data_IF_384754339039
#
_entry.id   IF_384754339039
#
_cell.length_a   1.000
_cell.length_b   1.000
_cell.length_c   1.000
_cell.angle_alpha   90.00
_cell.angle_beta   90.00
_cell.angle_gamma   90.00
#
_symmetry.space_group_name_H-M   'P 1'
#
loop_
_entity.id
_entity.type
_entity.pdbx_description
1 polymer ?
#
# COMPACT_ATOMS: atom_id res chain seq x y z
N UNK A 1 -14.86 7.98 -61.63
CA UNK A 1 -14.50 7.92 -60.77
C UNK A 1 -14.33 8.68 -59.09
N UNK A 2 -15.13 8.93 -58.41
CA UNK A 2 -15.10 10.20 -57.28
C UNK A 2 -14.20 9.31 -56.14
N UNK A 3 -13.95 10.14 -55.85
CA UNK A 3 -12.90 9.71 -54.53
C UNK A 3 -13.06 10.84 -53.29
N UNK A 4 -13.77 10.16 -52.14
CA UNK A 4 -14.37 10.77 -51.19
C UNK A 4 -13.23 10.85 -50.36
N UNK A 5 -12.63 12.38 -49.43
CA UNK A 5 -11.87 12.40 -48.23
C UNK A 5 -12.93 12.55 -47.63
N UNK A 6 -12.62 11.73 -46.44
CA UNK A 6 -12.49 11.25 -45.17
C UNK A 6 -12.00 12.21 -44.01
N UNK A 7 -12.30 13.09 -43.59
CA UNK A 7 -12.09 14.24 -42.17
C UNK A 7 -12.14 13.31 -41.15
N UNK A 8 -11.15 12.94 -40.24
CA UNK A 8 -11.23 12.40 -39.25
C UNK A 8 -11.23 13.53 -38.07
N UNK A 9 -12.38 13.67 -37.34
CA UNK A 9 -12.38 14.34 -36.40
C UNK A 9 -11.49 13.94 -35.68
N UNK A 10 -10.46 14.87 -34.89
CA UNK A 10 -10.34 14.33 -33.32
C UNK A 10 -10.88 14.79 -32.40
N UNK A 11 -11.50 13.50 -31.63
CA UNK A 11 -12.01 14.03 -30.41
C UNK A 11 -10.97 14.40 -29.08
N UNK A 12 -10.42 15.18 -28.61
CA UNK A 12 -10.12 15.41 -27.37
C UNK A 12 -10.43 14.63 -25.87
N UNK A 13 -9.75 14.00 -25.61
CA UNK A 13 -10.22 13.47 -24.43
C UNK A 13 -9.81 14.58 -23.43
N UNK A 14 -10.54 15.50 -22.66
CA UNK A 14 -10.12 15.97 -21.41
C UNK A 14 -9.95 15.33 -20.39
N UNK A 15 -8.53 14.96 -20.03
CA UNK A 15 -8.54 13.96 -18.87
C UNK A 15 -8.49 15.47 -17.76
N UNK A 16 -9.84 14.98 -17.73
CA UNK A 16 -10.25 15.60 -16.17
C UNK A 16 -9.39 15.05 -14.84
N UNK A 17 -8.71 15.98 -14.01
CA UNK A 17 -7.76 15.80 -13.25
C UNK A 17 -8.17 15.38 -11.86
N UNK A 18 -8.11 14.32 -11.51
CA UNK A 18 -9.06 13.59 -9.94
C UNK A 18 -8.68 14.91 -8.95
N UNK A 19 -7.55 15.83 -9.15
CA UNK A 19 -7.18 16.49 -8.32
C UNK A 19 -8.11 18.01 -7.75
N UNK A 20 -9.20 17.94 -8.56
CA UNK A 20 -10.13 19.13 -7.99
C UNK A 20 -11.34 18.68 -7.05
N UNK A 21 -11.61 17.26 -6.75
CA UNK A 21 -12.62 16.68 -5.91
C UNK A 21 -12.47 15.96 -4.67
N UNK A 22 -11.08 16.72 -4.13
CA UNK A 22 -10.72 16.06 -2.76
C UNK A 22 -10.83 17.02 -1.85
N UNK A 23 -11.69 16.49 -0.69
CA UNK A 23 -12.47 17.15 0.27
C UNK A 23 -11.62 17.60 1.41
N UNK A 24 -11.52 18.93 1.64
CA UNK A 24 -10.84 20.17 2.47
C UNK A 24 -10.20 19.44 4.05
N UNK A 25 -11.09 18.71 4.06
CA UNK A 25 -10.45 17.69 5.54
C UNK A 25 -11.22 16.38 5.67
N UNK A 26 -10.16 16.04 6.25
CA UNK A 26 -9.85 14.32 6.24
C UNK A 26 -10.99 14.12 7.28
N UNK A 27 -11.98 13.29 6.98
CA UNK A 27 -13.32 12.51 7.53
C UNK A 27 -12.74 12.11 8.94
N UNK A 28 -11.18 11.73 9.37
CA UNK A 28 -11.29 11.11 10.38
C UNK A 28 -10.84 12.24 11.50
N UNK A 29 -10.40 13.76 10.71
CA UNK A 29 -10.19 14.76 11.55
C UNK A 29 -11.31 15.18 12.48
N UNK A 30 -11.90 15.22 13.38
CA UNK A 30 -12.82 15.81 14.53
C UNK A 30 -12.44 17.34 15.16
N UNK A 31 -10.95 17.52 14.58
CA UNK A 31 -10.43 18.92 15.50
C UNK A 31 -10.97 19.60 14.05
N UNK A 32 -11.29 21.60 14.94
CA UNK A 32 -11.48 22.33 14.22
C UNK A 32 -10.20 23.57 14.73
N UNK A 33 -9.25 22.99 14.20
CA UNK A 33 -7.92 23.70 13.90
C UNK A 33 -7.07 23.91 12.70
N UNK A 34 -7.02 24.96 12.18
CA UNK A 34 -5.90 25.08 11.29
C UNK A 34 -4.81 24.14 11.20
N UNK A 35 -4.16 23.01 10.78
CA UNK A 35 -2.87 22.35 10.81
C UNK A 35 -2.17 22.85 9.81
N UNK A 36 -2.32 23.40 8.96
CA UNK A 36 -1.45 24.10 7.62
C UNK A 36 -0.42 24.26 8.25
N UNK A 37 -0.12 25.00 8.97
CA UNK A 37 1.42 25.54 9.67
C UNK A 37 2.10 24.19 10.24
N UNK A 38 1.63 22.73 10.40
CA UNK A 38 2.81 22.12 10.94
C UNK A 38 3.30 21.49 10.47
N UNK A 39 4.76 20.95 10.48
CA UNK A 39 5.29 20.19 9.56
C UNK A 39 6.45 19.03 10.45
N UNK A 40 7.22 18.74 9.79
CA UNK A 40 8.14 17.97 10.50
C UNK A 40 9.12 18.18 11.07
N UNK A 41 9.46 19.52 11.18
CA UNK A 41 10.31 20.08 12.32
C UNK A 41 9.49 21.45 13.12
N UNK A 42 7.83 21.36 12.75
CA UNK A 42 6.83 22.01 13.48
C UNK A 42 5.93 20.93 14.14
N UNK A 43 6.19 20.36 15.38
CA UNK A 43 5.03 19.23 14.52
C UNK A 43 3.39 19.55 15.40
N UNK A 44 2.51 18.64 15.06
CA UNK A 44 1.21 18.92 15.56
C UNK A 44 1.09 18.42 17.01
N UNK A 45 0.47 19.63 17.78
CA UNK A 45 0.12 19.50 19.36
C UNK A 45 -0.60 18.04 19.50
N UNK A 46 -0.12 17.42 20.40
CA UNK A 46 -0.69 15.84 20.78
C UNK A 46 -2.48 16.20 20.81
N UNK A 47 -2.76 17.13 21.38
CA UNK A 47 -4.46 18.02 21.60
C UNK A 47 -4.68 17.96 20.45
N UNK A 48 -4.11 17.56 19.01
CA UNK A 48 -4.57 18.33 17.68
C UNK A 48 -4.37 17.09 16.84
N UNK A 49 -3.92 16.30 17.18
CA UNK A 49 -3.98 14.72 16.86
C UNK A 49 -5.10 14.64 16.55
N UNK A 50 -5.07 13.73 14.90
CA UNK A 50 -6.28 12.95 14.79
C UNK A 50 -5.83 11.58 15.77
N UNK A 51 -7.21 10.61 15.34
CA UNK A 51 -7.31 9.55 15.85
C UNK A 51 -6.40 8.82 14.78
N UNK A 52 -5.98 7.93 15.96
CA UNK A 52 -5.09 6.49 14.97
C UNK A 52 -5.60 5.89 14.15
N UNK A 53 -5.60 5.16 12.81
CA UNK A 53 -5.80 4.57 12.14
C UNK A 53 -4.65 3.42 11.78
N UNK A 54 -4.86 2.37 12.08
CA UNK A 54 -3.91 0.96 11.67
C UNK A 54 -4.44 0.82 10.12
N UNK A 55 -3.87 0.89 9.04
CA UNK A 55 -3.46 0.16 8.23
C UNK A 55 -2.61 -0.91 7.99
N UNK A 56 -3.32 -2.37 8.34
CA UNK A 56 -2.60 -3.56 8.44
C UNK A 56 -1.78 -3.71 7.40
N UNK A 57 -0.37 -3.98 7.41
CA UNK A 57 0.47 -3.75 6.26
C UNK A 57 0.12 -4.70 5.61
N UNK A 58 0.19 -4.26 3.99
CA UNK A 58 0.06 -4.92 3.25
C UNK A 58 -1.51 -5.74 2.81
N UNK A 59 -2.59 -5.17 3.51
CA UNK A 59 -3.98 -5.84 3.73
C UNK A 59 -5.13 -4.71 3.68
N UNK A 60 -4.68 -3.35 4.10
CA UNK A 60 -5.75 -2.67 4.16
C UNK A 60 -4.97 -0.68 4.39
N UNK A 61 -5.68 0.14 3.34
CA UNK A 61 -5.03 1.06 3.35
C UNK A 61 -6.10 2.44 3.82
N UNK A 62 -5.59 3.13 4.90
CA UNK A 62 -6.76 4.09 4.83
C UNK A 62 -6.39 5.36 3.92
N UNK A 63 -7.34 6.38 3.93
CA UNK A 63 -7.50 7.94 3.25
C UNK A 63 -6.20 8.59 3.69
N UNK A 64 -5.80 8.27 4.96
CA UNK A 64 -5.42 9.95 5.77
C UNK A 64 -3.70 9.26 6.19
N UNK A 65 -3.32 10.34 6.40
CA UNK A 65 -2.10 11.17 6.33
C UNK A 65 -1.83 10.61 7.65
N UNK A 66 -0.26 10.45 8.09
CA UNK A 66 0.14 10.98 9.89
C UNK A 66 0.12 12.30 9.77
N UNK A 67 0.11 12.77 11.22
CA UNK A 67 0.27 14.10 11.71
C UNK A 67 1.42 14.37 11.08
N UNK A 68 2.00 15.85 11.27
CA UNK A 68 3.05 16.33 10.52
C UNK A 68 3.66 16.37 11.88
N UNK A 69 4.97 15.48 11.66
CA UNK A 69 6.31 15.53 12.75
C UNK A 69 5.74 14.01 13.88
N UNK A 70 4.82 13.06 13.38
CA UNK A 70 4.44 12.10 14.28
C UNK A 70 4.79 10.51 13.71
N UNK A 71 5.27 9.90 13.95
CA UNK A 71 5.76 8.56 13.55
C UNK A 71 5.36 7.14 14.03
N UNK A 72 4.64 6.44 12.91
CA UNK A 72 3.80 5.52 13.12
C UNK A 72 4.25 4.61 12.50
N UNK A 73 4.05 3.09 13.56
CA UNK A 73 4.80 1.91 12.82
C UNK A 73 3.81 0.67 12.92
N UNK A 74 3.88 0.24 11.91
CA UNK A 74 3.33 -1.27 12.18
C UNK A 74 3.23 -2.00 11.56
N UNK A 75 2.92 -3.34 12.18
CA UNK A 75 3.56 -5.08 11.79
C UNK A 75 2.95 -5.57 11.89
N UNK A 76 3.02 -6.98 10.46
CA UNK A 76 2.17 -8.26 11.03
C UNK A 76 3.49 -8.80 11.76
N UNK A 77 3.58 -9.58 12.58
CA UNK A 77 4.75 -9.76 13.57
C UNK A 77 4.54 -11.60 12.63
N UNK A 78 3.70 -11.91 12.53
CA UNK A 78 3.35 -13.68 11.84
C UNK A 78 2.28 -13.26 10.61
N UNK A 79 2.45 -13.90 9.76
CA UNK A 79 1.63 -14.07 9.13
C UNK A 79 1.52 -15.39 8.04
N UNK A 80 0.39 -15.83 7.70
CA UNK A 80 0.05 -17.31 6.94
C UNK A 80 -1.04 -16.90 5.76
N UNK A 81 -0.17 -17.34 4.46
CA UNK A 81 -1.41 -17.21 3.29
C UNK A 81 -1.42 -18.61 2.86
N UNK A 82 -2.46 -19.37 2.48
CA UNK A 82 -2.50 -20.42 1.84
C UNK A 82 -3.35 -20.20 0.79
N UNK A 83 -2.49 -21.16 0.08
CA UNK A 83 -2.78 -20.89 -1.70
C UNK A 83 -3.33 -21.98 -2.38
N UNK A 84 -4.24 -22.38 -3.33
CA UNK A 84 -4.75 -23.22 -3.76
C UNK A 84 -5.39 -22.99 -5.26
N UNK A 85 -4.63 -23.38 -6.32
CA UNK A 85 -4.42 -23.11 -7.87
C UNK A 85 -4.75 -24.30 -8.57
N UNK A 86 -5.78 -25.09 -9.04
CA UNK A 86 -5.98 -26.41 -9.25
C UNK A 86 -5.24 -27.29 -8.52
N UNK A 87 -4.09 -28.01 -9.31
CA UNK A 87 -3.03 -29.21 -8.38
C UNK A 87 -2.32 -28.30 -7.38
N UNK A 88 -1.80 -27.29 -7.90
CA UNK A 88 -0.84 -26.56 -6.97
C UNK A 88 -1.30 -26.23 -5.69
N UNK A 89 -0.55 -26.13 -4.91
CA UNK A 89 -0.93 -25.50 -3.20
C UNK A 89 0.13 -25.08 -2.83
N UNK A 90 0.23 -23.83 -1.87
CA UNK A 90 1.56 -23.78 -1.24
C UNK A 90 1.14 -22.82 0.02
N UNK A 91 2.06 -22.35 1.24
CA UNK A 91 2.14 -21.77 1.75
C UNK A 91 3.22 -20.86 2.03
N UNK A 92 2.85 -19.47 2.00
CA UNK A 92 3.51 -18.46 2.35
C UNK A 92 3.40 -17.83 3.76
N UNK A 93 4.59 -17.85 5.17
CA UNK A 93 4.88 -17.40 5.95
C UNK A 93 5.58 -15.74 6.31
N UNK A 94 5.19 -14.89 6.41
CA UNK A 94 5.73 -13.69 6.45
C UNK A 94 6.42 -13.58 8.22
N UNK A 95 7.20 -13.24 8.57
CA UNK A 95 7.89 -12.67 9.75
C UNK A 95 7.93 -11.16 9.72
N UNK A 96 7.43 -10.62 10.43
CA UNK A 96 8.01 -8.77 10.78
C UNK A 96 7.70 -8.16 9.32
N UNK A 97 6.33 -8.01 8.49
CA UNK A 97 6.04 -7.46 7.52
C UNK A 97 5.55 -5.89 7.74
N UNK A 98 6.23 -4.82 8.10
CA UNK A 98 5.91 -3.63 8.75
C UNK A 98 5.93 -2.80 7.42
N UNK A 99 5.22 -1.15 8.06
CA UNK A 99 4.59 -0.32 7.68
C UNK A 99 5.52 0.77 8.81
N UNK A 100 5.98 1.72 8.57
CA UNK A 100 6.46 2.61 8.91
C UNK A 100 5.88 4.03 8.07
N UNK A 101 5.39 4.88 9.10
CA UNK A 101 4.95 5.98 8.29
C UNK A 101 5.71 7.09 9.07
N UNK A 102 5.99 8.42 8.57
CA UNK A 102 6.51 9.85 9.42
C UNK A 102 5.27 11.33 8.43
N UNK A 103 4.92 11.60 9.28
CA UNK A 103 3.91 12.73 8.88
C UNK A 103 4.76 14.12 8.44
N UNK A 104 4.83 14.20 7.05
CA UNK A 104 5.55 15.82 6.53
C UNK A 104 4.85 16.65 6.77
N UNK A 105 3.47 17.40 6.67
CA UNK A 105 2.79 17.99 6.45
C UNK A 105 1.14 17.34 7.36
N UNK A 106 0.63 18.12 7.20
CA UNK A 106 -1.07 17.95 7.57
C UNK A 106 -1.99 16.82 6.62
N UNK A 107 -1.00 16.85 5.44
CA UNK A 107 -1.68 16.14 4.38
C UNK A 107 -0.94 15.28 3.84
N UNK A 108 -0.08 15.34 4.29
CA UNK A 108 1.32 14.37 3.38
C UNK A 108 1.85 14.15 4.49
N UNK A 109 2.39 12.48 4.19
CA UNK A 109 3.31 11.47 4.98
C UNK A 109 4.23 10.83 3.88
N UNK A 110 5.50 10.60 4.41
CA UNK A 110 6.05 9.52 4.24
C UNK A 110 6.13 8.11 4.08
N UNK A 111 6.34 6.94 4.27
CA UNK A 111 6.37 5.91 4.55
C UNK A 111 7.23 4.64 3.86
N UNK A 112 7.76 3.57 4.75
CA UNK A 112 8.32 2.62 4.21
C UNK A 112 7.67 1.23 4.57
N UNK A 113 7.64 0.21 3.99
CA UNK A 113 7.53 -0.61 4.11
C UNK A 113 8.40 -1.83 3.35
N UNK A 114 8.41 -2.90 4.43
CA UNK A 114 9.20 -4.21 3.83
C UNK A 114 8.77 -5.40 4.55
N UNK A 115 8.94 -6.68 4.02
CA UNK A 115 8.91 -7.84 4.50
C UNK A 115 10.63 -8.36 4.96
N UNK A 116 10.45 -8.40 6.35
CA UNK A 116 11.85 -8.89 6.39
C UNK A 116 11.85 -10.05 6.33
N UNK A 117 11.16 -11.25 6.31
CA UNK A 117 11.64 -12.40 6.05
C UNK A 117 10.21 -13.09 5.24
N UNK A 118 10.21 -14.13 4.32
CA UNK A 118 9.87 -14.33 3.70
C UNK A 118 9.84 -16.00 3.40
N UNK A 119 9.05 -17.14 4.02
CA UNK A 119 9.59 -18.01 3.49
C UNK A 119 7.89 -19.07 2.45
N UNK A 120 7.93 -19.43 1.58
CA UNK A 120 7.00 -19.72 0.76
C UNK A 120 7.45 -21.30 0.35
N UNK A 121 6.64 -22.43 0.15
CA UNK A 121 6.77 -23.18 0.21
C UNK A 121 5.79 -24.08 -0.47
N UNK A 122 5.85 -24.84 -2.18
CA UNK A 122 4.33 -24.55 -2.96
C UNK A 122 4.76 -26.31 -3.63
N UNK A 123 3.52 -27.04 -3.72
CA UNK A 123 3.41 -28.43 -4.18
C UNK A 123 2.94 -28.18 -5.37
N UNK A 124 3.26 -29.13 -5.89
CA UNK A 124 2.20 -29.64 -7.41
C UNK A 124 1.75 -30.60 -7.50
N UNK A 125 0.62 -31.08 -7.04
CA UNK A 125 -0.15 -32.31 -7.21
C UNK A 125 -0.45 -33.00 -8.82
N UNK A 126 0.07 -32.17 -9.66
CA UNK A 126 -0.07 -33.05 -10.71
C UNK A 126 1.65 -33.42 -11.55
N UNK A 127 2.06 -33.90 -10.53
CA UNK A 127 3.53 -34.22 -10.74
C UNK A 127 3.45 -35.97 -9.31
N UNK A 128 2.26 -36.29 -9.67
CA UNK A 128 1.98 -37.58 -8.61
C UNK A 128 2.81 -38.48 -9.55
N UNK A 129 3.77 -39.73 -8.66
CA UNK A 129 4.88 -40.14 -9.14
C UNK A 129 6.38 -39.73 -9.79
N UNK A 130 6.45 -38.36 -9.96
CA UNK A 130 8.51 -38.46 -9.64
C UNK A 130 8.76 -38.01 -8.79
N UNK A 131 9.71 -37.49 -8.20
CA UNK A 131 10.82 -37.92 -6.97
C UNK A 131 9.79 -36.68 -6.01
N UNK A 132 9.79 -36.78 -4.55
CA UNK A 132 9.23 -36.26 -3.80
C UNK A 132 9.98 -34.66 -3.31
N UNK A 133 11.04 -34.80 -4.10
CA UNK A 133 11.98 -32.94 -3.85
C UNK A 133 11.52 -32.71 -5.28
N UNK A 134 11.03 -32.84 -5.91
CA UNK A 134 11.07 -31.98 -7.63
C UNK A 134 9.14 -31.67 -7.79
N UNK A 135 8.38 -32.43 -6.73
CA UNK A 135 7.01 -31.51 -6.43
C UNK A 135 7.26 -30.59 -5.38
N UNK A 136 8.62 -30.19 -4.65
CA UNK A 136 8.49 -29.11 -3.74
C UNK A 136 9.36 -27.84 -4.28
N UNK A 137 8.75 -26.91 -4.57
CA UNK A 137 9.48 -25.20 -4.85
C UNK A 137 9.44 -24.40 -3.51
N UNK A 138 10.70 -24.52 -2.51
CA UNK A 138 10.78 -23.61 -1.45
C UNK A 138 12.15 -22.16 -2.17
N UNK A 139 11.91 -21.46 -1.33
CA UNK A 139 11.59 -19.95 -1.42
C UNK A 139 11.67 -19.54 -0.17
N UNK A 140 13.34 -18.11 -0.02
CA UNK A 140 13.13 -17.82 1.48
C UNK A 140 13.68 -16.71 1.11
N UNK A 141 13.78 -15.24 1.88
CA UNK A 141 14.34 -14.31 1.43
C UNK A 141 13.64 -12.88 2.43
N UNK A 142 14.08 -11.59 1.72
CA UNK A 142 13.83 -10.48 2.36
C UNK A 142 12.70 -9.94 0.84
N UNK A 143 12.18 -9.61 1.31
CA UNK A 143 11.11 -9.38 0.58
C UNK A 143 11.36 -7.62 0.06
N UNK A 144 10.49 -6.73 -1.17
CA UNK A 144 11.46 -5.69 -1.22
C UNK A 144 10.54 -4.29 -0.35
N UNK A 145 11.72 -3.61 -0.79
CA UNK A 145 11.02 -2.36 0.23
C UNK A 145 10.29 -1.30 -0.77
N UNK A 146 9.40 -0.83 -0.25
CA UNK A 146 8.14 -0.38 -0.74
C UNK A 146 8.21 1.34 -0.28
N UNK A 147 8.80 2.58 -0.82
CA UNK A 147 8.57 4.12 -0.41
C UNK A 147 7.20 4.34 -1.13
N UNK A 148 6.79 5.20 -0.45
CA UNK A 148 5.45 5.82 -0.84
C UNK A 148 5.40 7.72 -0.05
N UNK A 149 4.83 8.13 -1.13
CA UNK A 149 4.56 9.53 -0.40
C UNK A 149 2.86 9.35 -0.76
N UNK A 150 2.46 9.43 0.49
CA UNK A 150 0.71 10.17 0.36
C UNK A 150 -0.16 11.57 0.50
N UNK A 151 -0.74 11.61 0.10
CA UNK A 151 -1.38 13.07 -0.07
C UNK A 151 -2.37 12.92 0.22
N UNK A 152 -3.34 13.40 1.17
CA UNK A 152 -4.77 13.29 1.47
C UNK A 152 -5.92 14.64 1.53
#
# INVERSE_FOLDING_TARGET
MMRHFYAGGLAALALVSPAAAQSAKPLNDSITVDKRHYTLFNPTPRRYMRPMVPDRPGITESPYSVDAGHFQYETDALRLLTRREGPTHGHDWYANHFLAKIGLTDRTDFQVALDMYTYSHNFDDSQVGQDPFDQNQLHRGVGDVTLRLKHT
#
